data_IF_683851269110
#
_entry.id   IF_683851269110
#
_cell.length_a   1.000
_cell.length_b   1.000
_cell.length_c   1.000
_cell.angle_alpha   90.00
_cell.angle_beta   90.00
_cell.angle_gamma   90.00
#
_symmetry.space_group_name_H-M   'P 1'
#
loop_
_entity.id
_entity.type
_entity.pdbx_description
1 polymer ?
#
# COMPACT_ATOMS: atom_id res chain seq x y z
N UNK A 1 28.79 -24.16 -6.41
CA UNK A 1 29.32 -23.20 -5.15
C UNK A 1 27.87 -22.56 -5.00
N UNK A 2 27.01 -22.46 -3.82
CA UNK A 2 25.97 -22.27 -2.80
C UNK A 2 26.48 -20.73 -2.50
N UNK A 3 26.27 -19.60 -3.67
CA UNK A 3 26.85 -18.32 -2.61
C UNK A 3 25.74 -18.49 -1.72
N UNK A 4 26.39 -18.03 -0.27
CA UNK A 4 25.19 -17.16 0.58
C UNK A 4 25.09 -15.47 0.84
N UNK A 5 23.86 -15.28 0.75
CA UNK A 5 23.50 -14.22 0.75
C UNK A 5 23.33 -13.37 2.02
N UNK A 6 23.79 -12.84 2.36
CA UNK A 6 24.24 -11.01 3.74
C UNK A 6 22.85 -10.75 3.69
N UNK A 7 22.41 -10.24 4.75
CA UNK A 7 21.47 -8.98 4.54
C UNK A 7 21.96 -7.85 5.80
N UNK A 8 22.78 -6.48 4.98
CA UNK A 8 23.62 -6.02 5.67
C UNK A 8 22.73 -5.21 7.32
N UNK A 9 21.61 -5.04 7.00
CA UNK A 9 20.55 -4.20 8.06
C UNK A 9 20.29 -4.96 8.91
N UNK A 10 20.21 -6.35 9.25
CA UNK A 10 19.85 -7.21 10.52
C UNK A 10 20.85 -8.72 10.48
N UNK A 11 22.03 -8.62 10.05
CA UNK A 11 22.68 -9.60 9.90
C UNK A 11 21.91 -11.06 9.53
N UNK A 12 21.42 -11.13 9.01
CA UNK A 12 20.67 -12.31 8.46
C UNK A 12 21.29 -13.19 7.12
N UNK A 13 21.79 -14.20 7.69
CA UNK A 13 22.74 -15.38 6.14
C UNK A 13 21.46 -16.29 5.85
N UNK A 14 21.44 -16.20 4.59
CA UNK A 14 20.32 -17.50 3.57
C UNK A 14 21.67 -18.35 2.88
N UNK A 15 21.69 -19.42 2.74
CA UNK A 15 22.56 -20.52 1.82
C UNK A 15 21.36 -20.86 1.37
N UNK A 16 21.42 -20.69 -0.33
CA UNK A 16 20.70 -21.10 -1.75
C UNK A 16 19.79 -20.26 -2.24
N UNK A 17 19.13 -19.29 -2.01
CA UNK A 17 17.60 -18.91 -2.60
C UNK A 17 17.61 -17.66 -2.72
N UNK A 18 17.70 -16.91 -3.81
CA UNK A 18 17.32 -15.73 -3.82
C UNK A 18 15.99 -15.43 -4.14
N UNK A 19 15.07 -16.00 -3.85
CA UNK A 19 13.46 -15.51 -3.63
C UNK A 19 14.18 -15.24 -1.88
N UNK A 20 13.94 -16.24 -1.02
CA UNK A 20 13.33 -15.83 0.43
C UNK A 20 14.39 -15.03 0.70
N UNK A 21 15.68 -14.32 0.34
CA UNK A 21 16.56 -13.04 0.27
C UNK A 21 15.67 -12.01 0.08
N UNK A 22 14.65 -12.03 -1.15
CA UNK A 22 13.70 -10.70 -1.79
C UNK A 22 12.70 -10.32 -0.38
N UNK A 23 11.89 -11.91 -0.03
CA UNK A 23 10.70 -12.05 0.77
C UNK A 23 11.60 -11.54 2.09
N UNK A 24 12.63 -11.78 2.80
CA UNK A 24 13.09 -11.37 3.95
C UNK A 24 13.67 -9.92 3.73
N UNK A 25 14.16 -8.89 2.70
CA UNK A 25 14.65 -8.03 2.58
C UNK A 25 13.10 -6.82 2.53
N UNK A 26 12.43 -7.31 1.48
CA UNK A 26 10.95 -6.44 1.98
C UNK A 26 10.51 -6.25 3.47
N UNK A 27 10.35 -7.44 4.53
CA UNK A 27 10.09 -7.85 5.81
C UNK A 27 10.96 -6.72 7.01
N UNK A 28 12.20 -6.69 6.43
CA UNK A 28 13.43 -6.24 6.86
C UNK A 28 13.61 -4.27 6.74
N UNK A 29 13.25 -4.06 5.60
CA UNK A 29 13.05 -2.96 5.67
C UNK A 29 11.39 -2.32 6.36
N UNK A 30 10.34 -3.12 6.27
CA UNK A 30 9.29 -2.70 7.48
C UNK A 30 9.70 -2.67 8.86
N UNK A 31 10.35 -3.79 9.37
CA UNK A 31 10.75 -3.71 10.91
C UNK A 31 11.87 -1.72 10.84
N UNK A 32 12.84 -2.09 10.31
CA UNK A 32 13.53 -1.26 10.24
C UNK A 32 13.35 0.35 10.60
N UNK A 33 12.39 0.74 9.69
CA UNK A 33 11.93 2.04 9.51
C UNK A 33 11.06 2.36 11.13
N UNK A 34 10.27 0.93 11.36
CA UNK A 34 9.62 1.27 12.91
C UNK A 34 10.46 1.54 14.18
N UNK A 35 11.96 0.71 13.78
CA UNK A 35 12.93 1.10 14.92
C UNK A 35 13.89 2.68 15.10
N UNK A 36 13.51 3.04 14.20
CA UNK A 36 14.67 4.34 13.72
C UNK A 36 13.74 5.66 14.59
N UNK A 37 12.85 5.49 14.72
CA UNK A 37 11.58 6.60 14.65
C UNK A 37 11.83 7.30 16.18
N UNK A 38 12.52 6.61 17.48
CA UNK A 38 12.61 7.14 18.84
C UNK A 38 13.93 7.99 18.80
N UNK A 39 15.26 7.48 17.68
CA UNK A 39 16.30 7.87 17.89
C UNK A 39 16.97 9.30 17.06
N UNK A 40 15.28 9.50 16.30
CA UNK A 40 15.64 11.01 15.37
C UNK A 40 14.75 11.95 16.45
N UNK A 41 13.64 11.40 17.30
CA UNK A 41 13.22 12.03 17.86
C UNK A 41 13.97 12.58 19.52
N UNK A 42 14.84 11.57 19.79
CA UNK A 42 15.97 11.91 21.24
C UNK A 42 16.63 13.02 20.40
N UNK A 43 17.13 13.05 19.22
CA UNK A 43 18.15 13.92 18.47
C UNK A 43 17.81 15.58 18.32
N UNK A 44 16.17 15.53 18.16
CA UNK A 44 15.91 16.69 17.74
C UNK A 44 15.31 17.49 19.32
N UNK A 45 15.41 16.40 20.18
CA UNK A 45 15.26 17.29 21.26
C UNK A 45 16.53 17.81 21.93
N UNK A 46 17.80 17.14 21.91
CA UNK A 46 18.80 17.75 22.21
C UNK A 46 19.39 18.92 21.46
N UNK A 47 19.05 19.04 20.11
CA UNK A 47 19.28 20.29 19.52
C UNK A 47 18.19 21.48 19.65
N UNK A 48 17.10 21.55 20.32
CA UNK A 48 16.61 22.54 20.65
C UNK A 48 16.25 22.76 22.08
N UNK A 49 17.24 21.84 23.08
CA UNK A 49 17.65 22.05 24.36
C UNK A 49 18.99 23.43 24.24
N UNK A 50 19.85 22.90 23.35
CA UNK A 50 21.15 23.84 23.42
C UNK A 50 20.95 25.32 23.07
N UNK A 51 19.72 25.47 22.62
CA UNK A 51 19.33 27.16 22.07
C UNK A 51 18.88 27.69 23.20
N UNK A 52 19.11 27.87 24.45
CA UNK A 52 18.10 28.31 25.25
C UNK A 52 19.34 29.27 26.74
N UNK A 53 19.94 28.72 26.08
CA UNK A 53 21.17 29.99 27.33
C UNK A 53 22.61 30.70 26.69
N UNK A 54 21.97 31.66 25.39
CA UNK A 54 22.45 32.97 25.75
C UNK A 54 22.16 33.98 25.00
N UNK A 55 21.24 34.91 25.89
CA UNK A 55 21.16 36.09 25.68
C UNK A 55 20.78 36.84 26.45
N UNK A 56 22.08 37.62 27.43
CA UNK A 56 21.87 38.98 28.50
C UNK A 56 23.30 39.78 27.68
N UNK A 57 22.76 40.70 26.68
CA UNK A 57 23.29 41.90 26.83
C UNK A 57 22.73 42.94 25.91
N UNK A 58 21.96 43.85 26.70
CA UNK A 58 22.38 44.97 26.53
C UNK A 58 22.16 46.07 25.42
N UNK A 59 21.31 46.61 24.89
CA UNK A 59 21.04 48.07 25.08
C UNK A 59 21.36 49.21 23.87
N UNK A 60 20.19 49.97 23.52
CA UNK A 60 20.59 51.12 23.02
C UNK A 60 20.90 51.29 21.58
N UNK A 61 19.45 52.21 21.26
CA UNK A 61 19.12 52.90 20.04
C UNK A 61 18.29 52.36 18.89
N UNK A 62 17.17 53.32 19.26
CA UNK A 62 16.53 54.13 18.23
C UNK A 62 15.69 54.43 18.23
N UNK A 63 14.62 55.28 18.15
CA UNK A 63 13.51 56.12 17.85
C UNK A 63 13.35 55.96 16.37
N UNK A 64 12.61 55.66 15.81
CA UNK A 64 11.49 56.02 14.54
C UNK A 64 10.67 55.18 14.42
N UNK A 65 9.04 55.94 14.31
CA UNK A 65 7.82 55.88 13.57
C UNK A 65 7.13 54.75 13.44
N UNK A 66 6.47 54.48 13.88
CA UNK A 66 5.14 54.32 13.84
C UNK A 66 4.54 54.47 12.23
N UNK A 67 3.79 53.08 11.83
CA UNK A 67 2.58 53.16 11.31
C UNK A 67 2.86 51.87 11.80
N UNK A 68 1.09 51.24 12.42
CA UNK A 68 0.67 50.27 12.39
C UNK A 68 0.33 49.23 11.06
N UNK A 69 0.93 48.41 10.33
CA UNK A 69 0.64 48.10 8.95
C UNK A 69 -0.32 46.88 9.71
N UNK A 70 -2.03 46.59 9.56
CA UNK A 70 -3.14 46.22 9.58
C UNK A 70 -2.69 44.70 8.52
N UNK A 71 -1.90 44.28 8.92
CA UNK A 71 -1.91 42.58 8.50
C UNK A 71 -3.36 42.33 9.19
N UNK A 72 -4.41 42.32 8.30
CA UNK A 72 -5.56 41.64 8.46
C UNK A 72 -5.02 40.19 7.93
N UNK A 73 -4.59 39.24 9.18
CA UNK A 73 -4.62 37.96 8.61
C UNK A 73 -5.86 37.74 8.66
N UNK A 74 -6.14 37.39 7.91
CA UNK A 74 -7.29 36.82 6.59
C UNK A 74 -6.71 35.32 6.56
N UNK A 75 -7.04 34.81 8.30
CA UNK A 75 -7.21 33.33 9.05
C UNK A 75 -7.90 33.41 7.77
N UNK A 76 -7.72 32.94 6.91
CA UNK A 76 -8.70 31.91 6.36
C UNK A 76 -8.69 30.46 6.85
N UNK A 77 -9.49 30.20 7.11
CA UNK A 77 -10.51 28.70 8.08
C UNK A 77 -10.20 27.94 6.74
N UNK A 78 -9.16 27.59 6.70
CA UNK A 78 -9.35 25.92 5.95
C UNK A 78 -9.87 25.33 6.65
N UNK A 79 -11.22 25.40 7.10
CA UNK A 79 -11.75 24.15 7.67
C UNK A 79 -11.59 23.21 6.60
N UNK A 80 -10.90 22.55 6.35
CA UNK A 80 -10.96 21.30 5.43
C UNK A 80 -12.74 20.69 5.49
N UNK A 81 -13.04 20.97 4.23
CA UNK A 81 -14.41 20.78 3.74
C UNK A 81 -14.47 19.02 4.40
N UNK A 82 -15.61 18.73 5.23
CA UNK A 82 -15.20 16.88 5.20
C UNK A 82 -16.59 16.78 3.87
N UNK A 83 -15.10 16.39 3.35
CA UNK A 83 -16.21 16.11 2.28
C UNK A 83 -16.63 14.84 2.41
N UNK A 84 -18.31 14.78 1.76
CA UNK A 84 -19.16 13.51 2.13
C UNK A 84 -17.92 12.17 1.70
N UNK A 85 -18.17 11.00 2.17
CA UNK A 85 -17.35 10.08 1.88
C UNK A 85 -17.94 9.60 0.37
N UNK A 86 -17.34 9.63 -0.38
CA UNK A 86 -17.54 9.24 -1.80
C UNK A 86 -18.33 8.05 -1.66
N UNK A 87 -19.38 7.97 -2.33
CA UNK A 87 -20.77 6.52 -2.17
C UNK A 87 -19.97 5.64 -2.75
N UNK A 88 -18.89 5.23 -3.24
CA UNK A 88 -18.02 4.19 -4.07
C UNK A 88 -17.53 3.67 -2.91
N UNK A 89 -16.98 4.61 -1.75
CA UNK A 89 -16.25 3.92 -0.90
C UNK A 89 -17.28 3.42 0.35
N UNK A 90 -18.51 4.21 0.54
CA UNK A 90 -19.38 3.29 1.71
C UNK A 90 -19.49 1.62 0.87
N UNK A 91 -20.36 1.82 -0.23
CA UNK A 91 -20.45 0.66 -0.78
C UNK A 91 -19.36 -0.30 -0.90
N UNK A 92 -18.16 -0.44 -1.23
CA UNK A 92 -16.88 -0.76 -1.35
C UNK A 92 -16.64 -1.82 0.68
N UNK A 93 -16.65 -0.63 1.63
CA UNK A 93 -16.49 -0.51 2.81
C UNK A 93 -17.59 -1.76 3.38
N UNK A 94 -19.03 -1.59 2.70
CA UNK A 94 -19.68 -2.48 3.38
C UNK A 94 -19.71 -3.97 3.00
N UNK A 95 -19.46 -4.41 1.77
CA UNK A 95 -18.87 -5.34 1.08
C UNK A 95 -17.67 -5.92 1.49
N UNK A 96 -16.91 -5.17 2.07
CA UNK A 96 -15.62 -5.95 2.92
C UNK A 96 -16.05 -6.32 4.15
N UNK A 97 -17.08 -5.69 5.01
CA UNK A 97 -17.85 -5.86 5.91
C UNK A 97 -18.13 -7.05 5.97
N UNK A 98 -19.01 -7.42 4.79
CA UNK A 98 -19.48 -8.51 4.73
C UNK A 98 -18.63 -9.72 4.52
N UNK A 99 -17.99 -9.69 3.89
CA UNK A 99 -17.08 -10.69 3.73
C UNK A 99 -15.62 -11.25 4.98
N UNK A 100 -15.90 -10.63 6.23
CA UNK A 100 -15.33 -9.96 7.46
C UNK A 100 -13.94 -9.93 7.29
N UNK A 101 -13.44 -9.13 6.38
CA UNK A 101 -12.37 -8.12 6.49
C UNK A 101 -11.88 -7.28 7.57
N UNK A 102 -11.11 -7.08 7.99
CA UNK A 102 -11.40 -6.64 9.29
C UNK A 102 -11.29 -5.19 9.72
N UNK A 103 -11.97 -4.72 10.04
CA UNK A 103 -13.31 -3.52 10.29
C UNK A 103 -12.34 -2.31 11.27
N UNK A 104 -10.85 -2.42 11.37
CA UNK A 104 -10.40 -1.23 11.34
C UNK A 104 -9.66 -1.23 10.20
N UNK A 105 -9.78 -1.74 9.65
CA UNK A 105 -9.04 -1.25 7.70
C UNK A 105 -10.16 -1.20 6.83
N UNK A 106 -11.24 -1.81 7.08
CA UNK A 106 -11.84 -1.81 5.87
C UNK A 106 -11.89 -0.53 5.45
N UNK A 107 -11.87 0.94 5.91
CA UNK A 107 -12.51 2.01 5.65
C UNK A 107 -10.84 1.79 4.45
N UNK A 108 -10.21 1.93 5.30
CA UNK A 108 -8.54 2.67 3.90
C UNK A 108 -8.52 1.66 2.93
N UNK A 109 -8.99 0.38 3.18
CA UNK A 109 -8.71 -0.91 2.06
C UNK A 109 -9.37 -0.62 0.69
N UNK A 110 -11.13 0.19 1.68
CA UNK A 110 -12.24 0.74 0.73
C UNK A 110 -11.69 1.81 -0.30
N UNK A 111 -10.33 2.64 0.12
CA UNK A 111 -10.69 3.97 -0.33
C UNK A 111 -9.11 3.99 -1.37
N UNK A 112 -8.14 3.02 -0.71
CA UNK A 112 -7.61 2.22 -1.93
C UNK A 112 -8.08 1.75 -3.06
N UNK A 113 -9.05 0.68 -3.09
CA UNK A 113 -9.60 0.13 -4.08
C UNK A 113 -10.06 1.33 -4.82
N UNK A 114 -10.91 2.12 -4.28
CA UNK A 114 -11.97 2.74 -5.37
C UNK A 114 -11.04 4.03 -6.08
N UNK A 115 -9.69 4.40 -5.20
CA UNK A 115 -8.94 5.68 -5.73
C UNK A 115 -8.28 4.95 -7.23
N UNK A 116 -7.87 3.00 -6.58
CA UNK A 116 -6.88 2.33 -7.47
C UNK A 116 -8.07 2.19 -8.78
N UNK A 117 -8.73 1.68 -8.76
CA UNK A 117 -9.96 1.01 -9.64
C UNK A 117 -10.45 2.81 -10.81
N UNK A 118 -10.56 4.02 -10.08
CA UNK A 118 -10.71 5.22 -11.25
C UNK A 118 -9.77 5.81 -11.95
N UNK A 119 -8.44 5.34 -11.14
CA UNK A 119 -7.35 5.40 -12.22
C UNK A 119 -6.85 4.51 -12.79
N UNK A 120 -7.55 3.36 -12.96
CA UNK A 120 -7.18 2.36 -14.10
C UNK A 120 -8.54 1.93 -14.32
N UNK A 121 -9.20 2.73 -14.80
CA UNK A 121 -10.81 2.58 -15.19
C UNK A 121 -11.30 0.74 -15.31
N UNK A 122 -11.18 0.64 -13.87
CA UNK A 122 -11.91 -0.64 -13.51
C UNK A 122 -12.94 -0.44 -12.40
N UNK A 123 -14.04 -1.53 -12.42
CA UNK A 123 -14.86 -1.31 -11.82
C UNK A 123 -14.79 -2.03 -10.09
N UNK A 124 -15.08 -1.30 -9.22
CA UNK A 124 -14.45 -0.96 -7.97
C UNK A 124 -15.03 -2.22 -6.75
N UNK A 125 -15.92 -3.04 -7.27
CA UNK A 125 -16.59 -3.85 -6.96
C UNK A 125 -16.04 -5.14 -7.43
N UNK A 126 -14.99 -5.27 -8.61
CA UNK A 126 -14.88 -6.51 -9.61
C UNK A 126 -13.18 -6.48 -8.35
N UNK A 127 -12.73 -5.33 -8.46
CA UNK A 127 -11.22 -5.42 -7.81
C UNK A 127 -11.71 -5.75 -6.23
N UNK A 128 -12.82 -5.34 -5.43
CA UNK A 128 -12.63 -6.12 -3.96
C UNK A 128 -12.97 -7.69 -4.04
N UNK A 129 -13.82 -7.66 -4.66
CA UNK A 129 -14.34 -9.45 -5.04
C UNK A 129 -13.45 -9.96 -5.30
N UNK A 130 -11.84 -10.05 -5.64
CA UNK A 130 -11.10 -10.38 -6.24
C UNK A 130 -9.87 -10.29 -4.87
N UNK A 131 -9.17 -8.90 -4.47
CA UNK A 131 -8.80 -8.82 -2.61
C UNK A 131 -9.28 -9.48 -2.10
N UNK A 132 -10.56 -9.86 -1.68
CA UNK A 132 -11.21 -11.16 -0.88
C UNK A 132 -11.04 -12.22 -1.00
N UNK A 133 -10.75 -12.68 -2.31
CA UNK A 133 -10.13 -13.72 -2.49
C UNK A 133 -8.96 -13.86 -2.05
N UNK A 134 -7.95 -13.16 -2.29
CA UNK A 134 -6.53 -12.91 -2.49
C UNK A 134 -6.31 -13.31 -0.90
N UNK A 135 -6.84 -12.28 -0.12
CA UNK A 135 -6.24 -12.33 1.00
C UNK A 135 -7.07 -12.00 2.21
N UNK A 136 -8.15 -12.24 2.27
CA UNK A 136 -9.34 -11.08 3.56
C UNK A 136 -8.99 -10.36 3.55
N UNK A 137 -8.15 -9.00 2.80
CA UNK A 137 -7.89 -8.02 3.20
C UNK A 137 -6.43 -7.84 4.18
N UNK A 138 -5.85 -9.07 4.17
CA UNK A 138 -4.59 -8.84 4.88
C UNK A 138 -3.65 -8.37 4.32
N UNK A 139 -2.63 -7.45 4.60
CA UNK A 139 -2.00 -6.58 3.91
C UNK A 139 -0.24 -7.60 4.06
N UNK A 140 -0.25 -8.10 5.12
CA UNK A 140 0.99 -9.42 5.43
C UNK A 140 0.74 -10.98 5.15
N UNK A 141 -0.26 -10.92 4.57
CA UNK A 141 -0.32 -12.37 3.63
C UNK A 141 0.93 -13.00 2.79
N UNK A 142 1.64 -13.96 2.76
CA UNK A 142 2.43 -14.30 1.72
C UNK A 142 2.30 -15.80 1.94
N UNK A 143 1.56 -16.27 0.74
CA UNK A 143 1.13 -17.62 0.28
C UNK A 143 2.49 -18.97 -0.10
N UNK A 144 2.56 -19.57 -0.23
CA UNK A 144 3.44 -20.75 -0.36
C UNK A 144 4.50 -20.99 -2.14
N UNK A 145 3.37 -20.20 -2.57
CA UNK A 145 4.02 -19.41 -3.98
C UNK A 145 5.02 -18.27 -4.03
N UNK A 146 4.71 -17.92 -3.09
CA UNK A 146 5.35 -16.25 -3.06
C UNK A 146 4.73 -15.87 -3.75
N UNK A 147 3.47 -15.22 -3.66
CA UNK A 147 2.56 -13.99 -3.33
C UNK A 147 2.46 -13.43 -2.40
N UNK A 148 2.43 -12.12 -2.43
CA UNK A 148 2.45 -10.96 -1.31
C UNK A 148 1.63 -10.09 -1.08
N UNK A 149 0.74 -9.79 0.15
CA UNK A 149 0.25 -8.55 0.18
C UNK A 149 -1.47 -8.79 0.08
N UNK A 150 -1.97 -7.73 0.11
CA UNK A 150 -3.74 -7.76 0.13
C UNK A 150 -4.08 -8.19 -1.43
N UNK A 151 -3.48 -8.01 -2.05
CA UNK A 151 -3.79 -8.21 -3.47
C UNK A 151 -3.18 -9.75 -4.21
N UNK A 152 -2.17 -10.20 -3.00
CA UNK A 152 -1.51 -11.52 -3.42
C UNK A 152 -0.95 -11.07 -4.67
N UNK A 153 0.19 -10.34 -4.41
CA UNK A 153 1.33 -10.30 -6.21
C UNK A 153 2.16 -11.25 -6.21
N UNK A 154 2.60 -12.15 -6.96
CA UNK A 154 3.32 -12.74 -7.31
C UNK A 154 4.90 -12.75 -7.55
N UNK A 155 6.02 -12.54 -6.30
CA UNK A 155 7.34 -12.06 -6.81
C UNK A 155 8.13 -12.20 -7.49
N UNK A 156 8.14 -13.88 -8.24
CA UNK A 156 8.43 -14.26 -8.90
C UNK A 156 8.23 -13.72 -10.58
N UNK A 157 7.19 -13.32 -10.49
CA UNK A 157 6.74 -12.82 -11.89
C UNK A 157 6.75 -11.20 -11.76
N UNK A 158 7.14 -10.68 -10.49
CA UNK A 158 6.88 -9.02 -11.13
C UNK A 158 8.02 -8.32 -9.79
N UNK A 159 8.96 -9.06 -9.48
CA UNK A 159 10.11 -8.44 -8.87
C UNK A 159 10.87 -7.71 -9.47
N UNK A 160 11.23 -7.72 -10.47
CA UNK A 160 11.75 -6.75 -11.29
C UNK A 160 10.80 -5.48 -11.42
N UNK A 161 10.04 -5.58 -11.73
CA UNK A 161 8.75 -3.96 -11.54
C UNK A 161 8.97 -3.61 -10.33
N UNK A 162 8.75 -3.90 -9.48
CA UNK A 162 8.86 -4.03 -8.15
C UNK A 162 9.91 -3.34 -7.33
N UNK A 163 11.00 -3.96 -7.64
CA UNK A 163 12.34 -3.21 -7.03
C UNK A 163 12.23 -2.00 -8.00
N UNK A 164 12.25 -2.16 -9.28
CA UNK A 164 12.85 -0.75 -10.16
C UNK A 164 11.63 0.36 -9.84
N UNK A 165 10.47 0.46 -9.35
CA UNK A 165 9.32 1.24 -9.42
C UNK A 165 9.45 1.34 -7.34
N UNK A 166 10.29 0.53 -6.96
CA UNK A 166 10.43 1.18 -5.19
C UNK A 166 9.45 0.70 -4.93
N UNK A 167 7.77 -0.50 -5.18
CA UNK A 167 6.97 -0.96 -5.32
C UNK A 167 6.90 -1.32 -3.35
N UNK A 168 6.32 -1.06 -1.98
CA UNK A 168 6.10 -2.12 -1.19
C UNK A 168 4.65 -2.26 -0.80
N UNK A 169 5.00 -3.53 -1.07
CA UNK A 169 3.95 -4.95 -1.34
C UNK A 169 3.41 -4.70 0.20
N UNK A 170 3.99 -4.80 1.21
CA UNK A 170 2.96 -4.71 2.27
C UNK A 170 2.33 -3.10 2.62
N UNK A 171 2.67 -2.13 1.81
CA UNK A 171 1.46 -1.23 2.12
C UNK A 171 0.41 -1.07 1.52
N UNK A 172 -1.04 -1.33 1.76
CA UNK A 172 -2.16 -1.50 1.04
C UNK A 172 -2.36 -0.53 0.20
N UNK A 173 -1.94 0.42 -0.26
CA UNK A 173 -2.30 1.57 -1.27
C UNK A 173 -0.93 1.22 -2.49
N UNK A 174 0.22 0.63 -2.37
CA UNK A 174 1.11 0.66 -2.74
C UNK A 174 0.76 -0.99 -4.33
N UNK A 175 0.49 -1.70 -2.74
CA UNK A 175 -0.12 -3.15 -3.38
C UNK A 175 -1.69 -3.37 -4.17
N UNK A 176 -2.55 -2.65 -3.68
CA UNK A 176 -3.62 -2.26 -4.35
C UNK A 176 -3.44 -1.32 -5.28
N UNK A 177 -2.86 -0.74 -5.74
CA UNK A 177 -2.70 0.08 -7.21
C UNK A 177 -1.85 -0.97 -8.47
N UNK A 178 -0.90 -1.60 -7.68
CA UNK A 178 -0.02 -2.33 -8.76
C UNK A 178 -0.63 -3.85 -8.52
N UNK A 179 -1.81 -4.25 -8.22
CA UNK A 179 -2.57 -5.29 -8.06
C UNK A 179 -3.71 -4.84 -9.49
N UNK A 180 -3.98 -3.70 -8.96
CA UNK A 180 -5.31 -2.92 -9.87
C UNK A 180 -4.64 -2.94 -11.51
N UNK A 181 -3.22 -2.60 -11.45
CA UNK A 181 -2.82 -2.50 -12.70
C UNK A 181 -2.37 -3.62 -13.37
N UNK A 182 -2.33 -5.00 -12.94
CA UNK A 182 -1.40 -5.88 -13.37
C UNK A 182 -3.22 -6.25 -13.69
N UNK A 183 -4.16 -6.13 -13.07
CA UNK A 183 -5.69 -7.16 -13.16
C UNK A 183 -5.93 -6.27 -14.48
N UNK A 184 -6.30 -4.78 -14.74
CA UNK A 184 -6.16 -4.03 -15.82
C UNK A 184 -5.77 -4.60 -17.16
N UNK A 185 -4.78 -4.62 -17.08
CA UNK A 185 -3.45 -5.24 -18.44
C UNK A 185 -4.08 -6.56 -18.94
N UNK A 186 -4.41 -7.18 -18.25
CA UNK A 186 -5.53 -8.95 -18.40
C UNK A 186 -6.66 -8.81 -18.95
N UNK A 187 -7.68 -7.44 -18.45
CA UNK A 187 -8.54 -7.49 -18.63
C UNK A 187 -8.80 -6.90 -20.14
N UNK A 188 -7.63 -5.99 -19.87
CA UNK A 188 -7.35 -5.16 -21.89
C UNK A 188 -7.04 -5.67 -22.71
N UNK A 189 -6.36 -6.77 -22.13
CA UNK A 189 -5.61 -7.76 -23.31
C UNK A 189 -6.46 -8.58 -24.04
N UNK A 190 -7.32 -9.45 -22.67
CA UNK A 190 -7.79 -10.78 -22.75
C UNK A 190 -9.80 -10.52 -22.64
N UNK A 191 -10.22 -9.82 -22.45
CA UNK A 191 -11.36 -9.68 -22.04
C UNK A 191 -11.51 -9.45 -20.33
N UNK A 192 -12.67 -9.48 -19.82
CA UNK A 192 -13.27 -9.68 -18.20
C UNK A 192 -12.79 -10.98 -18.02
N UNK A 193 -13.35 -11.78 -18.25
CA UNK A 193 -13.30 -13.12 -17.37
C UNK A 193 -11.67 -13.95 -17.46
N UNK A 194 -11.31 -13.59 -18.56
CA UNK A 194 -10.23 -14.62 -19.31
C UNK A 194 -9.41 -13.77 -18.75
N UNK A 195 -8.76 -12.55 -18.10
CA UNK A 195 -8.21 -11.68 -17.67
C UNK A 195 -8.16 -12.07 -15.90
N UNK A 196 -9.53 -12.06 -15.52
CA UNK A 196 -9.59 -12.87 -13.88
C UNK A 196 -8.59 -13.84 -13.89
N UNK A 197 -9.14 -15.13 -15.21
CA UNK A 197 -8.29 -16.19 -14.40
C UNK A 197 -6.97 -15.54 -15.02
N UNK A 198 -6.29 -15.50 -15.52
CA UNK A 198 -4.72 -14.77 -16.24
C UNK A 198 -4.31 -14.38 -14.62
N UNK A 199 -5.05 -13.54 -13.98
CA UNK A 199 -4.56 -12.57 -12.75
C UNK A 199 -4.34 -14.00 -11.70
N UNK A 200 -5.10 -15.54 -11.49
CA UNK A 200 -4.81 -15.88 -10.35
C UNK A 200 -3.98 -16.76 -11.47
N UNK A 201 -3.31 -16.68 -11.89
CA UNK A 201 -1.83 -17.35 -12.55
C UNK A 201 -2.67 -18.43 -13.64
N UNK A 202 -4.14 -18.53 -14.74
CA UNK A 202 -3.91 -19.42 -15.46
C UNK A 202 -3.26 -18.98 -16.76
N UNK A 203 -2.60 -20.31 -17.48
CA UNK A 203 -1.99 -20.36 -18.65
C UNK A 203 -2.34 -21.21 -19.37
N UNK A 204 -2.97 -21.02 -20.46
CA UNK A 204 -3.31 -22.15 -21.75
C UNK A 204 -2.96 -23.03 -22.34
N UNK A 205 -1.23 -22.88 -21.85
CA UNK A 205 -0.92 -24.11 -22.18
C UNK A 205 -0.78 -25.19 -21.12
N UNK A 206 -1.73 -25.10 -19.94
CA UNK A 206 -1.47 -25.97 -18.88
C UNK A 206 -3.36 -25.91 -18.15
N UNK A 207 -3.57 -27.69 -19.18
CA UNK A 207 -5.05 -27.71 -18.50
C UNK A 207 -5.23 -27.93 -17.59
N UNK A 208 -4.60 -28.03 -16.14
CA UNK A 208 -4.63 -28.45 -15.23
C UNK A 208 -5.11 -27.39 -14.54
N UNK A 209 -4.46 -25.92 -14.93
CA UNK A 209 -4.89 -25.21 -14.36
C UNK A 209 -5.88 -24.09 -14.93
N UNK A 210 -6.65 -25.01 -16.09
CA UNK A 210 -8.01 -24.35 -16.38
C UNK A 210 -9.44 -24.80 -15.51
N UNK A 211 -9.52 -25.72 -14.60
CA UNK A 211 -10.51 -26.45 -13.79
C UNK A 211 -10.45 -25.17 -12.28
N UNK A 212 -9.17 -24.74 -12.05
CA UNK A 212 -8.63 -23.97 -10.76
C UNK A 212 -9.43 -22.17 -11.62
N UNK A 213 -8.60 -21.89 -12.20
CA UNK A 213 -9.32 -20.65 -13.02
C UNK A 213 -10.74 -20.31 -12.96
N UNK A 214 -11.60 -21.76 -13.91
CA UNK A 214 -13.09 -21.78 -13.90
C UNK A 214 -13.76 -21.49 -12.42
N UNK A 215 -13.07 -22.51 -11.52
CA UNK A 215 -13.48 -22.42 -10.11
C UNK A 215 -13.43 -20.39 -9.49
N UNK A 216 -12.02 -20.20 -9.66
CA UNK A 216 -11.66 -18.92 -9.32
C UNK A 216 -12.35 -17.85 -9.76
N UNK A 217 -12.60 -17.79 -10.81
CA UNK A 217 -13.89 -16.78 -12.19
C UNK A 217 -15.24 -16.79 -11.02
N UNK A 218 -15.67 -18.21 -10.86
CA UNK A 218 -17.19 -18.09 -10.21
C UNK A 218 -17.33 -17.68 -9.20
N UNK A 219 -16.09 -17.84 -8.52
CA UNK A 219 -16.28 -17.30 -6.41
C UNK A 219 -16.12 -15.54 -6.54
N UNK A 220 -15.12 -14.98 -8.00
CA UNK A 220 -14.75 -13.69 -8.08
C UNK A 220 -16.17 -13.07 -8.66
N UNK A 221 -17.17 -13.70 -9.54
CA UNK A 221 -18.19 -13.71 -9.86
C UNK A 221 -19.39 -13.77 -8.82
N UNK A 222 -19.51 -14.65 -7.99
CA UNK A 222 -20.36 -14.85 -6.63
C UNK A 222 -20.33 -13.55 -5.63
N UNK A 223 -18.89 -13.11 -5.23
CA UNK A 223 -18.97 -11.90 -4.44
C UNK A 223 -19.28 -10.49 -5.03
N UNK A 224 -18.82 -10.45 -6.75
CA UNK A 224 -19.22 -9.36 -7.34
C UNK A 224 -20.33 -9.26 -7.24
N UNK A 225 -21.72 -10.56 -7.19
CA UNK A 225 -22.98 -9.86 -7.16
C UNK A 225 -23.58 -9.68 -6.16
N UNK A 226 -23.03 -9.77 -4.62
CA UNK A 226 -23.52 -10.20 -4.09
C UNK A 226 -23.64 -8.70 -3.66
N UNK A 227 -25.35 -8.84 -2.89
CA UNK A 227 -25.41 -7.47 -2.08
C UNK A 227 -25.66 -7.32 -1.03
#
# INVERSE_FOLDING_TARGET
MRRSIFCPRCGWIERGRKKVYLLHRLRCENRCFRRSTPVIFALLLVVLGAGFLSSNAIGLFGKTMDKPVDIALRQASITPAVANPDPGIKVIDALLKKFEVDGARCKRVAEAIVRSSRRHNLDPRLVASILILESRGNPFAISPSDAVGIMQIHVPTWARIVEKEGINLFKIEDNVDFGVRILRDYVKRYGRDEGIKRYNGWNPGNPESAQNAEAYLQKVQHIYVSR
#
